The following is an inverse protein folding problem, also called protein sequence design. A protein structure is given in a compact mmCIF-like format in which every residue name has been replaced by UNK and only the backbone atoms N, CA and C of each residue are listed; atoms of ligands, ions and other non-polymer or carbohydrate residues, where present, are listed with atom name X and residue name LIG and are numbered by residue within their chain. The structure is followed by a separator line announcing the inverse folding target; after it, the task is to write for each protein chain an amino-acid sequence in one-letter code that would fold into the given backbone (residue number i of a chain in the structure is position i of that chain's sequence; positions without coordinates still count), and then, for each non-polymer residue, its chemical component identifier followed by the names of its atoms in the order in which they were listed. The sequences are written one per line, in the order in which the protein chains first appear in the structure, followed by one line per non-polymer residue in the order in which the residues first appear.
data_IF_874553722628
#
_entry.id   IF_874553722628
#
_cell.length_a   1.000
_cell.length_b   1.000
_cell.length_c   1.000
_cell.angle_alpha   90.00
_cell.angle_beta   90.00
_cell.angle_gamma   90.00
#
_symmetry.space_group_name_H-M   'P 1'
#
loop_
_entity.id
_entity.type
_entity.pdbx_description
1 polymer ?
#
# COMPACT_ATOMS: atom_id res chain seq x y z
N UNK A 1 53.14 9.92 29.82
CA UNK A 1 52.14 10.45 29.31
C UNK A 1 51.60 9.76 28.20
N UNK A 2 51.52 8.47 27.83
CA UNK A 2 51.71 8.21 26.43
C UNK A 2 50.15 8.40 25.74
N UNK A 3 50.07 9.64 24.47
CA UNK A 3 48.95 9.03 24.20
C UNK A 3 48.50 8.49 22.91
N UNK A 4 47.80 7.28 23.09
CA UNK A 4 46.86 5.98 21.90
C UNK A 4 45.55 6.92 21.49
N UNK A 5 45.99 7.22 20.22
CA UNK A 5 45.75 7.73 18.69
C UNK A 5 44.69 6.38 19.12
N UNK A 6 43.72 5.80 18.79
CA UNK A 6 43.12 4.90 17.77
C UNK A 6 42.60 5.18 16.34
N UNK A 7 42.95 4.98 15.58
CA UNK A 7 42.64 5.46 14.03
C UNK A 7 41.51 4.38 13.94
N UNK A 8 40.34 4.41 13.60
CA UNK A 8 39.30 3.68 12.84
C UNK A 8 39.33 3.73 11.66
N UNK A 9 39.65 2.39 10.84
CA UNK A 9 39.77 2.60 9.53
C UNK A 9 38.34 1.92 9.46
N UNK A 10 37.17 2.93 8.45
CA UNK A 10 36.20 2.29 7.98
C UNK A 10 34.99 3.35 7.36
N UNK A 11 35.73 3.80 6.82
CA UNK A 11 35.33 4.80 5.68
C UNK A 11 35.64 4.67 4.05
N UNK A 12 35.47 3.95 3.53
CA UNK A 12 35.88 4.15 1.85
C UNK A 12 35.28 2.08 0.98
N UNK A 13 34.35 1.91 1.84
CA UNK A 13 33.53 0.72 0.55
C UNK A 13 32.81 1.51 0.01
N UNK A 14 33.49 1.47 -1.51
CA UNK A 14 32.58 1.64 -2.87
C UNK A 14 31.67 1.50 -3.08
N UNK A 15 30.29 1.43 -3.05
CA UNK A 15 28.62 0.96 -2.99
C UNK A 15 28.21 1.02 -4.55
N UNK A 16 29.49 1.33 -5.22
CA UNK A 16 28.64 1.35 -6.98
C UNK A 16 28.53 0.16 -7.62
N UNK A 17 28.71 -0.91 -6.73
CA UNK A 17 28.26 -2.18 -7.46
C UNK A 17 27.76 -3.26 -6.46
N UNK A 18 26.70 -2.80 -6.18
CA UNK A 18 26.38 -3.56 -5.31
C UNK A 18 25.28 -4.65 -6.18
N UNK A 19 26.19 -5.27 -6.99
CA UNK A 19 25.12 -6.69 -7.73
C UNK A 19 24.41 -7.14 -6.26
N UNK A 20 23.30 -7.03 -6.65
CA UNK A 20 22.46 -8.14 -5.46
C UNK A 20 22.37 -9.57 -6.18
N UNK A 21 23.70 -10.47 -6.00
CA UNK A 21 23.93 -12.08 -5.51
C UNK A 21 22.42 -12.34 -5.13
N UNK A 22 21.71 -13.51 -5.52
CA UNK A 22 20.78 -14.17 -5.09
C UNK A 22 20.72 -14.18 -3.55
N UNK A 23 21.01 -13.40 -2.74
CA UNK A 23 21.06 -13.51 -1.50
C UNK A 23 19.47 -13.64 -1.24
N UNK A 24 19.17 -14.98 -0.48
CA UNK A 24 17.07 -14.88 -0.18
C UNK A 24 16.87 -13.94 0.58
N UNK A 25 16.00 -13.38 0.80
CA UNK A 25 15.84 -12.48 1.51
C UNK A 25 15.33 -13.44 3.04
N UNK A 26 15.56 -13.75 4.41
CA UNK A 26 15.05 -14.34 4.86
C UNK A 26 14.13 -13.12 6.42
N UNK A 27 14.33 -12.16 6.12
CA UNK A 27 13.72 -11.22 7.09
C UNK A 27 13.20 -9.80 5.96
N UNK A 28 12.12 -9.65 6.60
CA UNK A 28 11.82 -8.30 5.59
C UNK A 28 10.25 -7.85 6.54
N UNK A 29 10.43 -6.67 6.90
CA UNK A 29 9.50 -5.59 6.94
C UNK A 29 8.57 -5.27 6.49
N UNK A 30 6.70 -5.34 6.98
CA UNK A 30 6.33 -4.42 6.21
C UNK A 30 5.74 -3.18 6.65
N UNK A 31 5.93 -2.34 6.19
CA UNK A 31 6.15 -0.65 6.42
C UNK A 31 4.68 -0.10 6.40
N UNK A 32 3.72 -0.62 6.79
CA UNK A 32 2.50 -0.06 7.41
C UNK A 32 1.79 -0.08 8.49
N UNK A 33 1.35 1.11 8.98
CA UNK A 33 0.61 0.68 10.33
C UNK A 33 -1.12 -0.20 10.60
N UNK A 34 -1.31 0.39 9.12
CA UNK A 34 -2.80 -0.34 8.65
C UNK A 34 -2.97 -1.89 8.82
N UNK A 35 -3.69 -2.05 9.55
CA UNK A 35 -4.01 -3.67 9.99
C UNK A 35 -4.43 -4.71 8.65
N UNK A 36 -5.73 -4.04 8.12
CA UNK A 36 -6.09 -4.86 6.96
C UNK A 36 -5.25 -4.85 5.82
N UNK A 37 -4.30 -3.75 5.41
CA UNK A 37 -2.71 -3.94 4.55
C UNK A 37 -1.91 -4.93 4.89
N UNK A 38 -1.34 -4.79 6.75
CA UNK A 38 -0.38 -6.60 6.59
C UNK A 38 -1.04 -7.26 6.44
N UNK A 39 -2.33 -7.33 7.13
CA UNK A 39 -2.82 -8.86 6.33
C UNK A 39 -2.75 -9.50 5.16
N UNK A 40 -3.10 -8.51 4.35
CA UNK A 40 -3.20 -8.57 2.51
C UNK A 40 -1.90 -8.85 2.33
N UNK A 41 -0.85 -8.41 2.34
CA UNK A 41 0.87 -8.45 2.24
C UNK A 41 1.34 -9.45 2.66
N UNK A 42 0.74 -9.97 4.19
CA UNK A 42 1.13 -11.08 4.49
C UNK A 42 1.34 -12.48 3.81
N UNK A 43 -0.29 -12.43 3.34
CA UNK A 43 -1.17 -13.38 2.45
C UNK A 43 -0.09 -13.66 1.24
N UNK A 44 0.42 -12.95 0.58
CA UNK A 44 0.99 -12.93 -0.75
C UNK A 44 2.31 -13.13 -0.68
N UNK A 45 2.77 -13.08 0.76
CA UNK A 45 4.16 -13.18 0.87
C UNK A 45 4.47 -15.02 1.32
N UNK A 46 6.09 -15.06 0.44
CA UNK A 46 6.60 -16.80 0.83
C UNK A 46 6.60 -16.86 2.78
N UNK A 47 5.93 -18.09 2.91
CA UNK A 47 6.21 -18.55 4.15
C UNK A 47 7.54 -19.17 4.96
N UNK A 48 8.85 -18.88 3.70
CA UNK A 48 10.42 -18.98 4.46
C UNK A 48 10.30 -16.96 4.69
N UNK A 49 9.82 -16.27 4.45
CA UNK A 49 10.61 -15.26 4.88
C UNK A 49 9.97 -14.86 6.61
N UNK A 50 10.64 -14.30 6.75
CA UNK A 50 10.67 -13.95 8.82
C UNK A 50 9.48 -12.26 8.68
N UNK A 51 8.48 -12.47 8.52
CA UNK A 51 7.97 -10.99 8.50
C UNK A 51 7.98 -10.37 9.95
N UNK A 52 8.46 -8.73 9.90
CA UNK A 52 8.24 -8.12 10.92
C UNK A 52 6.99 -7.21 10.30
N UNK A 53 6.27 -6.48 11.60
CA UNK A 53 6.00 -5.33 11.63
C UNK A 53 5.99 -4.21 11.92
N UNK A 54 5.41 -3.19 11.59
CA UNK A 54 5.68 -1.66 12.27
C UNK A 54 5.80 -1.54 13.85
N UNK A 55 4.42 -2.64 14.18
CA UNK A 55 4.47 -2.03 15.83
C UNK A 55 5.52 -3.05 16.61
N UNK A 56 5.91 -4.30 16.00
CA UNK A 56 7.38 -4.81 17.00
C UNK A 56 8.42 -3.46 17.18
N UNK A 57 8.54 -2.54 16.65
CA UNK A 57 9.51 -1.42 16.97
C UNK A 57 9.36 -0.28 16.97
N UNK A 58 7.44 -0.25 17.46
CA UNK A 58 7.02 1.14 17.79
C UNK A 58 7.42 2.03 17.34
N UNK A 59 7.05 1.50 15.47
CA UNK A 59 7.40 2.53 14.49
C UNK A 59 5.81 3.84 14.57
N UNK A 60 5.87 4.93 14.27
CA UNK A 60 4.88 5.95 13.59
C UNK A 60 5.25 5.90 12.19
N UNK A 61 3.53 6.01 11.29
CA UNK A 61 3.80 6.45 10.02
C UNK A 61 4.54 7.58 9.95
N UNK A 62 5.67 7.66 8.51
CA UNK A 62 5.88 9.21 8.27
C UNK A 62 5.13 9.82 7.63
N UNK A 63 5.18 11.58 7.33
CA UNK A 63 4.49 11.83 6.71
C UNK A 63 4.50 11.85 5.67
N UNK A 64 3.33 11.13 4.86
CA UNK A 64 3.24 11.17 3.44
C UNK A 64 2.50 12.75 2.51
N UNK A 65 3.42 13.15 2.50
CA UNK A 65 3.66 14.50 1.50
C UNK A 65 3.87 13.92 0.11
N UNK A 66 3.71 13.11 -0.56
CA UNK A 66 4.00 12.63 -1.88
C UNK A 66 2.98 13.33 -2.63
N UNK A 67 2.94 13.42 -4.14
CA UNK A 67 1.95 13.74 -5.11
C UNK A 67 1.20 12.74 -5.73
N UNK A 68 1.72 11.10 -5.22
CA UNK A 68 1.57 10.39 -6.10
C UNK A 68 1.82 9.36 -5.27
N UNK A 69 0.96 8.57 -5.52
CA UNK A 69 0.96 6.58 -4.68
C UNK A 69 2.29 6.36 -4.80
N UNK A 70 3.25 6.08 -5.24
CA UNK A 70 4.55 5.69 -5.79
C UNK A 70 5.38 6.67 -4.73
N UNK A 71 5.65 7.57 -4.86
CA UNK A 71 6.18 8.51 -3.62
C UNK A 71 6.20 8.39 -2.19
N UNK A 72 4.28 8.42 -1.81
CA UNK A 72 4.28 7.42 -0.84
C UNK A 72 4.86 6.63 0.17
N UNK A 73 4.79 5.97 -0.96
CA UNK A 73 4.55 4.14 -0.81
C UNK A 73 6.83 4.41 -0.56
N UNK A 74 7.24 4.89 -1.54
CA UNK A 74 9.18 5.10 -1.41
C UNK A 74 9.03 6.12 -0.17
N UNK A 75 8.51 7.00 0.10
CA UNK A 75 8.55 7.23 1.81
C UNK A 75 8.69 6.47 2.96
N UNK A 76 7.12 5.62 3.00
CA UNK A 76 7.34 4.78 4.23
C UNK A 76 8.49 3.69 4.00
N UNK A 77 8.99 3.00 2.82
CA UNK A 77 9.70 1.93 2.80
C UNK A 77 10.92 2.49 2.79
N UNK A 78 11.62 3.72 2.44
CA UNK A 78 12.74 4.05 3.00
C UNK A 78 12.77 4.64 4.40
N UNK A 79 11.81 5.05 5.20
CA UNK A 79 11.80 5.64 6.90
C UNK A 79 11.90 4.59 7.26
N UNK A 80 10.87 3.59 7.02
CA UNK A 80 10.89 1.93 7.64
C UNK A 80 12.36 1.84 7.58
N UNK A 81 12.87 1.01 6.33
CA UNK A 81 14.19 0.47 6.14
C UNK A 81 15.15 1.20 6.78
N UNK A 82 15.46 2.68 7.03
CA UNK A 82 16.15 3.53 7.53
C UNK A 82 16.73 2.99 9.55
N UNK A 83 14.78 3.23 9.73
CA UNK A 83 14.77 3.21 11.09
C UNK A 83 15.20 1.87 11.74
N UNK A 84 15.10 0.20 11.14
CA UNK A 84 15.00 -0.57 11.41
C UNK A 84 16.28 -1.55 11.02
N UNK A 85 17.07 -1.22 10.06
CA UNK A 85 18.08 -1.71 9.47
C UNK A 85 17.40 -2.79 8.93
N UNK A 86 16.37 -3.46 8.55
CA UNK A 86 15.53 -3.94 7.29
C UNK A 86 15.04 -3.89 6.17
N UNK A 87 15.17 -4.54 5.45
CA UNK A 87 14.26 -4.54 3.82
C UNK A 87 12.87 -4.10 4.41
N UNK A 88 12.42 -3.31 3.58
CA UNK A 88 11.34 -2.53 3.83
C UNK A 88 10.22 -2.83 2.87
N UNK A 89 9.34 -3.92 2.73
CA UNK A 89 8.10 -3.88 1.37
C UNK A 89 6.93 -2.69 2.03
N UNK A 90 6.84 -2.26 1.59
CA UNK A 90 5.57 -0.42 1.76
C UNK A 90 4.80 -0.17 0.86
N UNK A 91 3.76 -0.08 1.46
CA UNK A 91 2.54 0.39 0.16
C UNK A 91 1.42 1.73 0.53
N UNK A 92 1.30 2.09 -0.32
CA UNK A 92 0.31 3.07 -0.29
C UNK A 92 -0.73 2.92 -1.59
N UNK A 93 -2.08 2.93 -1.47
CA UNK A 93 -3.20 2.40 -1.89
C UNK A 93 -4.19 3.00 -1.61
N UNK A 94 -5.49 3.25 -2.69
CA UNK A 94 -6.22 4.04 -2.68
C UNK A 94 -7.39 3.76 -3.76
N UNK A 95 -8.43 4.49 -3.75
CA UNK A 95 -9.66 4.47 -4.83
C UNK A 95 -9.60 5.87 -5.64
N UNK A 96 -9.83 5.55 -7.30
CA UNK A 96 -10.05 6.62 -7.80
C UNK A 96 -11.05 6.24 -8.78
N UNK A 97 -12.01 7.63 -8.32
CA UNK A 97 -13.34 7.69 -9.24
C UNK A 97 -13.24 8.62 -10.55
N UNK A 98 -12.95 8.33 -11.33
CA UNK A 98 -13.02 8.68 -12.54
C UNK A 98 -14.29 9.92 -12.91
N UNK A 99 -15.42 10.06 -12.27
CA UNK A 99 -16.07 11.15 -12.10
C UNK A 99 -16.51 11.96 -11.30
N UNK A 100 -15.48 12.03 -10.09
CA UNK A 100 -14.42 12.38 -9.18
C UNK A 100 -12.88 12.66 -9.32
N UNK A 101 -12.80 13.76 -10.58
CA UNK A 101 -11.61 13.50 -11.17
C UNK A 101 -10.47 12.75 -10.09
N UNK A 102 -10.78 11.62 -10.29
CA UNK A 102 -9.30 10.56 -9.16
C UNK A 102 -9.62 10.53 -8.16
N UNK A 103 -10.50 11.45 -7.30
CA UNK A 103 -10.36 11.53 -6.34
C UNK A 103 -11.78 10.23 -5.54
N UNK A 104 -11.43 9.97 -4.48
CA UNK A 104 -10.44 10.28 -3.35
C UNK A 104 -8.61 9.93 -3.91
N UNK A 105 -8.38 9.30 -4.36
CA UNK A 105 -6.86 8.78 -4.75
C UNK A 105 -5.96 8.57 -3.15
N UNK A 106 -4.78 9.40 -3.86
CA UNK A 106 -4.07 9.28 -2.48
C UNK A 106 -4.48 10.06 -0.80
N UNK A 107 -5.87 10.38 -0.81
CA UNK A 107 -6.52 11.32 -0.07
C UNK A 107 -7.42 9.86 0.89
N UNK A 108 -7.58 8.76 0.04
CA UNK A 108 -8.24 7.55 0.34
C UNK A 108 -8.89 7.31 2.08
N UNK A 109 -7.90 7.39 2.92
CA UNK A 109 -7.91 7.07 4.00
C UNK A 109 -8.10 8.27 4.84
N UNK A 110 -7.90 9.66 4.47
CA UNK A 110 -7.84 10.83 5.06
C UNK A 110 -9.02 11.58 4.92
N UNK A 111 -10.10 10.83 3.80
CA UNK A 111 -11.66 10.89 3.59
C UNK A 111 -12.68 10.37 5.02
N UNK A 112 -11.55 9.36 5.30
CA UNK A 112 -12.18 8.92 6.85
C UNK A 112 -12.24 9.51 8.34
N UNK A 113 -11.27 10.69 7.87
CA UNK A 113 -10.62 11.89 8.91
C UNK A 113 -10.03 11.40 9.63
N UNK A 114 -9.80 11.91 11.01
CA UNK A 114 -8.39 12.18 11.77
C UNK A 114 -8.17 10.36 12.64
N UNK A 115 -9.77 9.35 12.39
CA UNK A 115 -9.34 8.26 12.45
C UNK A 115 -9.39 7.23 12.09
N UNK A 116 -9.79 7.08 10.69
CA UNK A 116 -9.58 6.16 9.26
C UNK A 116 -11.12 5.91 9.35
N UNK A 117 -12.28 6.19 9.58
CA UNK A 117 -13.67 5.85 9.71
C UNK A 117 -13.58 5.48 8.05
N UNK A 118 -13.62 4.50 7.68
CA UNK A 118 -14.07 4.46 6.19
C UNK A 118 -15.54 4.50 5.92
N UNK A 119 -16.51 3.81 6.82
CA UNK A 119 -17.95 4.48 7.07
C UNK A 119 -18.17 6.33 6.19
N UNK A 120 -17.57 7.07 7.77
CA UNK A 120 -17.79 8.42 7.11
C UNK A 120 -16.97 8.42 5.48
N UNK A 121 -15.71 7.78 5.17
CA UNK A 121 -15.07 8.17 4.18
C UNK A 121 -16.00 8.02 2.52
N UNK A 122 -16.77 6.38 2.64
CA UNK A 122 -18.13 5.60 2.16
C UNK A 122 -19.64 7.31 1.74
N UNK A 123 -19.69 7.47 3.12
CA UNK A 123 -20.67 8.36 2.77
C UNK A 123 -20.25 9.79 1.99
N UNK A 124 -18.61 10.39 2.56
CA UNK A 124 -18.24 10.99 1.67
C UNK A 124 -18.67 10.91 0.28
N UNK A 125 -18.07 9.71 -0.58
CA UNK A 125 -18.26 9.15 -1.81
C UNK A 125 -19.30 9.23 -2.19
N UNK A 126 -20.36 9.15 -1.51
CA UNK A 126 -21.59 9.19 -1.97
C UNK A 126 -22.34 10.65 -2.01
N UNK A 127 -21.87 11.34 -1.27
CA UNK A 127 -22.07 13.06 -1.55
C UNK A 127 -21.75 13.55 -2.65
N UNK A 128 -20.45 13.30 -2.57
CA UNK A 128 -20.03 14.00 -3.67
C UNK A 128 -20.38 13.50 -4.94
N UNK A 129 -20.53 12.37 -5.68
CA UNK A 129 -21.37 12.12 -6.73
C UNK A 129 -22.60 12.27 -6.70
N UNK A 130 -23.43 12.38 -5.54
CA UNK A 130 -24.90 13.00 -5.77
C UNK A 130 -24.99 14.63 -5.88
N UNK A 131 -23.48 15.10 -5.46
CA UNK A 131 -23.41 16.96 -5.62
C UNK A 131 -23.46 16.94 -7.08
N UNK A 132 -22.58 15.87 -7.83
CA UNK A 132 -22.45 16.02 -9.26
C UNK A 132 -23.28 15.92 -10.16
N UNK A 133 -24.15 14.71 -9.62
CA UNK A 133 -25.18 14.23 -10.49
C UNK A 133 -26.04 13.48 -9.67
N UNK A 134 -27.58 14.12 -9.16
CA UNK A 134 -28.41 12.94 -8.66
C UNK A 134 -28.92 11.88 -8.97
N UNK A 135 -28.77 11.85 -10.36
CA UNK A 135 -28.82 10.29 -11.35
C UNK A 135 -27.63 9.68 -11.36
N UNK A 136 -27.00 9.98 -10.68
CA UNK A 136 -25.42 9.15 -10.90
C UNK A 136 -25.32 7.84 -10.51
N UNK A 137 -26.53 7.30 -9.66
CA UNK A 137 -27.08 5.68 -9.38
C UNK A 137 -27.34 5.22 -10.76
N UNK A 138 -28.20 5.58 -11.46
CA UNK A 138 -28.17 4.70 -12.53
C UNK A 138 -27.38 4.79 -13.90
N UNK A 139 -26.15 5.66 -13.39
CA UNK A 139 -24.58 5.23 -14.24
C UNK A 139 -23.66 4.32 -13.73
N UNK A 140 -22.85 4.12 -14.76
CA UNK A 140 -21.75 2.74 -14.14
C UNK A 140 -20.00 3.86 -14.16
N UNK A 141 -20.22 4.46 -12.91
CA UNK A 141 -19.68 5.23 -12.57
C UNK A 141 -17.87 4.46 -12.66
N UNK A 142 -16.87 4.76 -13.48
CA UNK A 142 -15.92 3.86 -13.05
C UNK A 142 -15.01 4.30 -12.01
N UNK A 143 -14.18 3.35 -11.64
CA UNK A 143 -12.77 3.29 -10.69
C UNK A 143 -12.18 2.26 -10.72
N UNK A 144 -11.40 2.75 -9.85
CA UNK A 144 -10.29 1.76 -10.18
C UNK A 144 -9.62 1.64 -8.55
N UNK A 145 -9.20 0.60 -7.70
CA UNK A 145 -8.43 0.37 -6.89
C UNK A 145 -6.57 0.70 -7.40
N UNK A 146 -5.96 1.37 -6.89
CA UNK A 146 -4.93 1.54 -7.15
C UNK A 146 -3.38 1.32 -6.20
N UNK A 147 -2.30 0.63 -5.91
CA UNK A 147 -1.49 -0.07 -5.20
C UNK A 147 -0.07 0.39 -5.59
N UNK A 148 0.58 0.87 -4.87
CA UNK A 148 2.18 1.55 -5.02
C UNK A 148 2.59 0.10 -4.33
N UNK A 149 3.22 -0.73 -4.46
CA UNK A 149 4.27 -1.21 -3.90
C UNK A 149 5.81 -1.06 -3.74
N UNK A 150 6.80 -0.61 -2.94
CA UNK A 150 7.73 -0.13 -2.95
C UNK A 150 9.12 -1.45 -1.72
N UNK A 151 10.03 -1.14 -2.00
CA UNK A 151 10.96 -2.21 -1.49
C UNK A 151 12.58 -0.99 -0.96
N UNK A 152 13.18 -1.26 0.05
CA UNK A 152 13.92 -0.31 -0.27
C UNK A 152 14.53 -0.88 0.93
N UNK A 153 15.87 -0.68 1.20
CA UNK A 153 16.83 -1.07 1.67
C UNK A 153 17.70 -0.22 2.36
N UNK A 154 18.62 0.24 3.83
CA UNK A 154 19.20 1.58 3.83
C UNK A 154 18.51 2.45 3.56
N UNK A 155 17.92 3.00 3.24
CA UNK A 155 17.02 4.44 2.62
C UNK A 155 17.08 4.39 0.99
N UNK A 156 18.14 3.45 0.48
CA UNK A 156 18.02 3.31 -1.19
C UNK A 156 16.84 2.37 -1.63
N UNK A 157 16.20 3.13 -3.06
CA UNK A 157 15.15 2.24 -3.07
C UNK A 157 15.79 1.27 -4.32
N UNK A 158 14.84 -0.03 -3.89
CA UNK A 158 14.98 -1.26 -4.73
C UNK A 158 14.48 -1.42 -5.80
N UNK A 159 13.03 -1.29 -5.29
CA UNK A 159 11.99 -1.05 -6.45
C UNK A 159 10.92 -0.57 -6.69
N UNK A 160 9.94 0.21 -7.10
CA UNK A 160 8.70 0.72 -6.56
C UNK A 160 7.67 0.20 -7.89
N UNK A 161 6.61 -0.49 -7.56
CA UNK A 161 5.66 -0.74 -9.06
C UNK A 161 4.07 -0.15 -8.67
N UNK A 162 3.35 -0.43 -9.50
CA UNK A 162 1.78 -0.09 -9.79
C UNK A 162 1.13 -1.23 -9.39
N UNK A 163 0.09 -1.79 -8.72
CA UNK A 163 -0.83 -2.38 -9.20
C UNK A 163 -2.24 -1.79 -9.59
N UNK A 164 -3.48 -2.25 -10.51
CA UNK A 164 -4.59 -1.63 -10.35
C UNK A 164 -5.28 -2.50 -10.82
N UNK A 165 -6.55 -2.41 -10.05
CA UNK A 165 -8.25 -3.06 -10.82
C UNK A 165 -8.52 -1.79 -10.85
N UNK A 166 -9.38 -2.29 -12.09
CA UNK A 166 -10.47 -1.70 -13.15
C UNK A 166 -12.02 -1.91 -12.10
N UNK A 167 -12.86 -1.19 -12.36
CA UNK A 167 -14.20 -1.44 -11.88
C UNK A 167 -15.16 -0.25 -12.18
N UNK A 168 -16.12 -0.07 -11.31
CA UNK A 168 -17.58 0.81 -11.09
C UNK A 168 -17.65 1.18 -9.08
N UNK A 169 -18.09 1.90 -9.10
CA UNK A 169 -18.61 2.21 -7.60
C UNK A 169 -20.24 1.33 -7.64
N UNK A 170 -20.58 0.97 -6.70
CA UNK A 170 -22.16 0.21 -6.53
C UNK A 170 -22.93 1.38 -5.95
N UNK A 171 -24.31 1.65 -6.48
CA UNK A 171 -25.36 2.07 -6.34
C UNK A 171 -25.05 2.32 -4.00
N UNK A 172 -25.19 1.26 -3.61
CA UNK A 172 -24.86 1.44 -2.06
C UNK A 172 -23.96 0.42 -1.63
N UNK A 173 -23.53 0.76 -0.04
CA UNK A 173 -22.53 -0.66 0.27
C UNK A 173 -23.19 -1.89 0.31
N UNK A 174 -22.56 -3.00 -0.17
CA UNK A 174 -22.93 -4.28 0.18
C UNK A 174 -21.38 -4.79 0.50
N UNK A 175 -22.12 -5.94 1.56
CA UNK A 175 -20.64 -7.03 2.32
C UNK A 175 -20.09 -6.43 3.28
N UNK A 176 -19.48 -7.22 4.23
CA UNK A 176 -18.67 -6.86 5.24
C UNK A 176 -17.50 -7.49 5.17
N UNK A 177 -17.23 -7.94 4.05
CA UNK A 177 -15.35 -8.76 4.07
C UNK A 177 -14.81 -7.52 3.57
N UNK A 178 -13.13 -7.66 3.44
CA UNK A 178 -12.39 -6.35 3.47
C UNK A 178 -12.12 -5.42 4.70
N UNK A 179 -11.98 -4.62 3.54
CA UNK A 179 -11.74 -2.68 4.91
C UNK A 179 -11.85 -1.79 3.86
N UNK A 180 -11.96 -0.74 4.01
CA UNK A 180 -11.89 0.43 3.22
C UNK A 180 -13.40 0.48 2.44
N UNK A 181 -12.58 0.78 1.10
CA UNK A 181 -14.38 1.27 0.06
C UNK A 181 -14.45 -0.31 -0.64
N UNK A 182 -13.83 -1.38 0.02
CA UNK A 182 -14.57 -2.82 -0.41
C UNK A 182 -15.91 -3.31 -0.24
N UNK A 183 -16.25 -2.54 0.25
CA UNK A 183 -18.21 -2.40 0.46
C UNK A 183 -18.36 -2.02 -1.08
N UNK A 184 -18.17 -0.54 -1.23
CA UNK A 184 -18.69 -0.15 -2.61
C UNK A 184 -18.04 -0.03 -4.16
N UNK A 185 -17.04 -1.06 -4.12
CA UNK A 185 -16.20 -1.93 -5.30
C UNK A 185 -16.60 -2.77 -6.12
N UNK A 186 -16.98 -2.73 -7.29
CA UNK A 186 -17.00 -3.88 -8.02
C UNK A 186 -16.39 -4.10 -9.06
N UNK A 187 -15.50 -4.74 -8.73
CA UNK A 187 -14.06 -5.27 -9.80
C UNK A 187 -14.87 -5.51 -11.31
N UNK A 188 -14.14 -5.04 -12.36
CA UNK A 188 -14.67 -5.15 -13.65
C UNK A 188 -15.10 -6.88 -14.05
N UNK A 189 -15.64 -7.15 -14.53
CA UNK A 189 -15.87 -8.49 -15.27
C UNK A 189 -16.59 -9.46 -13.74
N UNK A 190 -17.59 -8.67 -12.87
CA UNK A 190 -17.92 -9.14 -11.93
C UNK A 190 -18.85 -8.16 -11.23
N UNK A 191 -20.02 -9.00 -10.56
CA UNK A 191 -21.32 -8.53 -10.11
C UNK A 191 -21.25 -8.59 -8.54
N UNK A 192 -20.03 -8.76 -8.01
CA UNK A 192 -20.05 -8.86 -6.54
C UNK A 192 -18.94 -7.55 -6.34
N UNK A 193 -19.66 -6.62 -4.90
CA UNK A 193 -18.86 -6.11 -4.40
C UNK A 193 -17.10 -6.66 -4.04
N UNK A 194 -16.00 -6.41 -3.36
CA UNK A 194 -14.91 -6.50 -2.79
C UNK A 194 -15.53 -7.39 -1.57
N UNK A 195 -16.32 -6.43 -0.86
CA UNK A 195 -16.97 -6.43 0.66
C UNK A 195 -18.31 -7.98 0.09
N UNK A 196 -18.38 -8.32 -0.79
CA UNK A 196 -19.31 -9.58 -0.61
C UNK A 196 -18.58 -10.07 -1.31
N UNK A 197 -17.12 -10.44 -1.46
CA UNK A 197 -16.26 -11.45 -2.03
C UNK A 197 -15.74 -12.26 -0.70
N UNK A 198 -15.64 -13.28 -0.86
CA UNK A 198 -14.35 -14.22 0.23
C UNK A 198 -12.97 -13.40 0.32
N UNK A 199 -12.51 -13.57 1.54
CA UNK A 199 -11.00 -12.85 1.63
C UNK A 199 -9.73 -13.73 0.51
N UNK A 200 -10.31 -14.68 0.30
CA UNK A 200 -9.57 -15.52 -0.54
C UNK A 200 -9.42 -15.34 -2.25
N UNK A 201 -10.73 -14.82 -2.43
CA UNK A 201 -10.94 -14.78 -3.84
C UNK A 201 -10.52 -13.51 -4.22
N UNK A 202 -10.66 -12.26 -3.35
CA UNK A 202 -10.25 -11.03 -3.84
C UNK A 202 -8.13 -10.80 -3.20
N UNK A 203 -8.07 -11.69 -2.58
CA UNK A 203 -6.18 -11.49 -2.79
C UNK A 203 -5.65 -12.34 -3.58
N UNK A 204 -6.67 -12.71 -4.70
CA UNK A 204 -6.29 -13.41 -6.03
C UNK A 204 -6.01 -12.29 -7.48
N UNK A 205 -7.01 -11.40 -6.76
CA UNK A 205 -7.54 -10.76 -7.80
C UNK A 205 -6.90 -9.13 -7.79
N UNK A 206 -7.06 -8.96 -6.45
CA UNK A 206 -7.04 -7.15 -6.46
C UNK A 206 -5.34 -6.28 -6.58
N UNK A 207 -5.98 -4.67 -5.96
CA UNK A 207 -4.77 -4.39 -6.77
C UNK A 207 -3.36 -4.41 -6.44
N UNK A 208 -3.24 -4.96 -4.97
CA UNK A 208 -2.37 -5.39 -4.21
C UNK A 208 -1.46 -6.53 -4.69
N UNK A 209 -2.56 -8.11 -5.26
CA UNK A 209 -2.15 -8.91 -5.65
C UNK A 209 -1.29 -8.43 -6.99
N UNK A 210 -2.05 -7.37 -7.93
CA UNK A 210 -1.17 -6.70 -9.18
C UNK A 210 -0.20 -6.08 -9.12
N UNK A 211 0.33 -5.32 -7.79
CA UNK A 211 1.46 -4.93 -7.81
C UNK A 211 1.98 -5.98 -7.11
N UNK A 212 2.09 -7.28 -6.49
CA UNK A 212 2.73 -8.11 -5.62
C UNK A 212 3.50 -8.79 -7.13
N UNK A 213 2.68 -9.36 -7.87
CA UNK A 213 3.05 -9.90 -9.10
C UNK A 213 4.23 -9.63 -9.79
N UNK A 214 3.84 -8.07 -9.73
CA UNK A 214 5.67 -7.35 -10.61
C UNK A 214 6.63 -7.46 -9.28
N UNK A 215 6.44 -6.60 -8.22
CA UNK A 215 7.59 -6.88 -7.33
C UNK A 215 8.42 -7.70 -6.43
N UNK A 216 7.76 -9.30 -6.42
CA UNK A 216 8.05 -10.42 -6.25
C UNK A 216 9.51 -10.98 -6.39
N UNK A 217 9.63 -10.61 -7.61
CA UNK A 217 11.09 -11.20 -8.25
C UNK A 217 12.40 -10.43 -7.70
N UNK A 218 11.97 -9.58 -6.95
CA UNK A 218 13.20 -8.53 -6.01
C UNK A 218 12.91 -8.79 -4.17
N UNK A 219 12.56 -9.87 -4.05
CA UNK A 219 12.14 -10.52 -2.46
C UNK A 219 12.32 -12.08 -3.08
#
# INVERSE_FOLDING_TARGET
MVFFFFHSPLYGKDFSNFQMSKQKIDKLLIGTNNKGKLHEIKSLLPKSIKIHSTSEFNLKSPIENGKTFKENSLIKSKYFSKKTGLMCLADDSGLEIDFLDKNPGIYSARWGGRHGDFNKAIRKVYRQLNKKDKNWKNKKIKARFVCALSISYLNKKIACVLGKVEGHISDKPKGKNGFGYDPIFIPSKKRKTFGEMKPSQKYKMDHRYEAFKKIRKFL
#
